data_IF_077420752449
#
_entry.id   IF_077420752449
#
_cell.length_a   1.000
_cell.length_b   1.000
_cell.length_c   1.000
_cell.angle_alpha   90.00
_cell.angle_beta   90.00
_cell.angle_gamma   90.00
#
_symmetry.space_group_name_H-M   'P 1'
#
loop_
_entity.id
_entity.type
_entity.pdbx_description
1 polymer ?
#
# COMPACT_ATOMS: atom_id res chain seq x y z
N UNK A 1 8.87 -30.16 3.48
CA UNK A 1 8.84 -30.99 2.21
C UNK A 1 7.50 -31.52 2.26
N UNK A 2 6.72 -31.52 3.84
CA UNK A 2 5.19 -31.95 3.53
C UNK A 2 4.72 -30.58 2.82
N UNK A 3 4.94 -29.48 3.42
CA UNK A 3 4.15 -28.68 3.43
C UNK A 3 4.38 -27.69 1.35
N UNK A 4 5.24 -28.64 0.76
CA UNK A 4 5.18 -28.48 -0.71
C UNK A 4 4.54 -29.20 -1.31
N UNK A 5 4.46 -30.50 -1.05
CA UNK A 5 3.81 -31.67 -1.59
C UNK A 5 2.52 -31.01 -1.74
N UNK A 6 1.70 -30.94 -0.38
CA UNK A 6 0.58 -30.14 -0.22
C UNK A 6 -0.04 -29.16 -1.11
N UNK A 7 0.70 -27.94 -1.32
CA UNK A 7 0.76 -26.91 -2.23
C UNK A 7 0.72 -26.92 -3.77
N UNK A 8 1.61 -28.66 -4.42
CA UNK A 8 1.59 -28.74 -5.81
C UNK A 8 0.83 -29.37 -5.81
N UNK A 9 -0.49 -30.08 -4.85
CA UNK A 9 -1.72 -31.19 -5.09
C UNK A 9 -3.07 -30.01 -5.25
N UNK A 10 -2.60 -29.18 -4.27
CA UNK A 10 -3.64 -28.17 -4.56
C UNK A 10 -3.09 -27.29 -6.03
N UNK A 11 -2.39 -27.14 -6.15
CA UNK A 11 -2.11 -26.30 -7.77
C UNK A 11 -2.69 -26.95 -9.31
N UNK A 12 -2.50 -28.78 -8.72
CA UNK A 12 -2.64 -29.25 -9.99
C UNK A 12 -4.14 -29.21 -9.90
N UNK A 13 -4.88 -29.34 -8.74
CA UNK A 13 -6.46 -29.52 -8.44
C UNK A 13 -7.31 -28.02 -9.15
N UNK A 14 -6.30 -26.39 -9.16
CA UNK A 14 -6.54 -25.51 -9.66
C UNK A 14 -6.60 -25.58 -10.91
N UNK A 15 -5.56 -26.15 -11.50
CA UNK A 15 -5.74 -26.37 -13.02
C UNK A 15 -6.93 -27.10 -13.66
N UNK A 16 -7.33 -28.18 -13.01
CA UNK A 16 -8.19 -29.00 -13.33
C UNK A 16 -9.70 -28.43 -12.58
N UNK A 17 -9.75 -27.50 -12.13
CA UNK A 17 -11.38 -26.77 -12.16
C UNK A 17 -11.53 -26.24 -12.91
N UNK A 18 -12.66 -26.50 -13.44
CA UNK A 18 -13.53 -25.35 -14.30
C UNK A 18 -14.79 -24.40 -13.10
N UNK A 19 -14.61 -23.13 -13.12
CA UNK A 19 -15.18 -21.97 -12.15
C UNK A 19 -14.26 -21.66 -11.31
N UNK A 20 -14.26 -20.16 -11.28
CA UNK A 20 -13.30 -19.10 -11.12
C UNK A 20 -13.93 -19.00 -9.31
N UNK A 21 -14.52 -19.49 -9.14
CA UNK A 21 -15.20 -19.56 -7.29
C UNK A 21 -13.88 -20.40 -7.13
N UNK A 22 -14.47 -21.78 -7.43
CA UNK A 22 -13.57 -23.12 -7.02
C UNK A 22 -12.02 -22.98 -7.23
N UNK A 23 -11.45 -22.27 -8.29
CA UNK A 23 -10.64 -21.51 -8.40
C UNK A 23 -9.57 -20.63 -7.04
N UNK A 24 -10.73 -19.78 -7.01
CA UNK A 24 -10.20 -18.59 -5.89
C UNK A 24 -10.12 -19.46 -4.63
N UNK A 25 -11.17 -20.14 -4.19
CA UNK A 25 -11.17 -20.85 -3.31
C UNK A 25 -9.53 -21.78 -2.66
N UNK A 26 -9.18 -22.57 -4.03
CA UNK A 26 -8.17 -23.46 -3.91
C UNK A 26 -6.99 -22.99 -4.14
N UNK A 27 -6.70 -21.45 -4.46
CA UNK A 27 -5.75 -20.37 -4.45
C UNK A 27 -5.45 -20.01 -2.99
N UNK A 28 -6.95 -19.55 -2.22
CA UNK A 28 -6.46 -18.92 -1.23
C UNK A 28 -5.52 -20.13 0.20
N UNK A 29 -5.69 -21.25 0.24
CA UNK A 29 -4.74 -22.07 1.02
C UNK A 29 -3.32 -22.13 0.49
N UNK A 30 -3.31 -22.20 -0.91
CA UNK A 30 -1.82 -22.21 -1.03
C UNK A 30 -1.04 -20.65 -1.16
N UNK A 31 -1.76 -19.71 -1.30
CA UNK A 31 -0.85 -18.45 -1.20
C UNK A 31 -1.00 -18.32 0.30
N UNK A 32 -1.61 -18.56 1.46
CA UNK A 32 -1.65 -18.22 2.53
C UNK A 32 -0.74 -19.55 3.21
N UNK A 33 -0.41 -20.32 2.92
CA UNK A 33 0.59 -21.51 3.32
C UNK A 33 1.90 -21.38 2.91
N UNK A 34 2.11 -20.61 1.78
CA UNK A 34 3.44 -20.20 1.04
C UNK A 34 3.85 -18.66 1.93
N UNK A 35 3.21 -17.75 2.11
CA UNK A 35 3.05 -16.83 3.11
C UNK A 35 3.88 -17.51 4.32
N UNK A 36 2.85 -18.18 5.25
CA UNK A 36 3.83 -19.21 6.05
C UNK A 36 4.97 -19.67 6.45
N UNK A 37 5.07 -20.47 5.43
CA UNK A 37 6.23 -21.10 5.79
C UNK A 37 7.55 -20.51 5.51
N UNK A 38 7.37 -18.61 5.17
CA UNK A 38 8.75 -18.12 5.40
C UNK A 38 8.67 -17.50 7.44
N UNK A 39 7.51 -17.88 7.67
CA UNK A 39 7.55 -17.13 9.05
C UNK A 39 7.58 -18.10 9.76
N UNK A 40 7.51 -19.65 9.59
CA UNK A 40 7.53 -20.70 10.41
C UNK A 40 9.22 -21.09 10.30
N UNK A 41 9.57 -21.30 8.64
CA UNK A 41 11.67 -21.64 8.59
C UNK A 41 12.03 -20.14 8.82
N UNK A 42 11.63 -19.05 9.58
CA UNK A 42 12.92 -18.04 10.16
C UNK A 42 13.89 -18.75 10.90
N UNK A 43 13.73 -19.47 11.78
CA UNK A 43 15.18 -19.96 12.07
C UNK A 43 16.22 -20.53 11.40
N UNK A 44 15.71 -21.47 10.69
CA UNK A 44 16.73 -21.74 9.72
C UNK A 44 17.66 -20.75 8.56
N UNK A 45 16.70 -20.05 8.34
CA UNK A 45 17.41 -18.24 7.80
C UNK A 45 18.20 -17.75 8.75
N UNK A 46 17.94 -17.29 9.88
CA UNK A 46 18.89 -16.92 10.84
C UNK A 46 19.87 -17.35 10.91
N UNK A 47 19.98 -19.11 10.97
CA UNK A 47 21.15 -20.00 10.93
C UNK A 47 22.08 -19.84 9.44
N UNK A 48 21.29 -19.76 8.47
CA UNK A 48 22.21 -19.56 7.46
C UNK A 48 22.65 -18.03 7.40
N UNK A 49 21.94 -17.32 7.39
CA UNK A 49 22.03 -15.78 7.54
C UNK A 49 23.22 -15.51 8.04
N UNK A 50 23.42 -15.87 9.88
CA UNK A 50 24.20 -16.14 10.41
C UNK A 50 25.75 -16.80 9.76
N UNK A 51 25.76 -18.24 9.41
CA UNK A 51 27.08 -18.78 8.87
C UNK A 51 27.76 -18.17 7.67
N UNK A 52 26.89 -17.54 6.72
CA UNK A 52 26.84 -16.73 5.17
C UNK A 52 27.50 -15.38 5.70
N UNK A 53 27.40 -15.13 7.33
CA UNK A 53 27.78 -13.75 7.77
C UNK A 53 27.23 -12.39 6.69
N UNK A 54 25.90 -12.90 5.97
CA UNK A 54 24.79 -11.93 5.28
C UNK A 54 24.43 -10.58 6.47
N UNK A 55 24.17 -9.48 6.47
CA UNK A 55 23.69 -8.40 7.61
C UNK A 55 22.36 -8.96 7.14
N UNK A 56 21.57 -8.74 8.39
CA UNK A 56 19.85 -8.50 8.60
C UNK A 56 19.68 -7.07 8.25
N UNK A 57 20.02 -6.47 6.76
CA UNK A 57 19.81 -5.65 6.25
C UNK A 57 18.84 -5.77 4.74
N UNK A 58 18.05 -4.57 4.80
CA UNK A 58 17.22 -4.80 3.41
C UNK A 58 17.70 -4.01 2.31
N UNK A 59 18.29 -5.16 1.40
CA UNK A 59 19.27 -4.41 0.24
C UNK A 59 18.53 -3.06 -0.61
N UNK A 60 19.37 -2.25 -1.03
CA UNK A 60 18.74 -1.01 -1.87
C UNK A 60 18.31 -1.47 -2.67
N UNK A 61 18.96 -2.11 -3.52
CA UNK A 61 18.09 -2.57 -5.23
C UNK A 61 16.99 -3.45 -4.33
N UNK A 62 16.39 -3.87 -3.46
CA UNK A 62 15.15 -4.37 -3.30
C UNK A 62 13.79 -3.18 -3.30
N UNK A 63 14.62 -2.24 -2.42
CA UNK A 63 14.18 -0.93 -2.21
C UNK A 63 13.45 0.04 -2.89
N UNK A 64 14.53 -0.08 -4.24
CA UNK A 64 14.37 0.56 -5.01
C UNK A 64 13.37 -0.08 -6.44
N UNK A 65 13.29 -1.77 -6.38
CA UNK A 65 12.23 -2.41 -6.76
C UNK A 65 11.13 -1.93 -6.51
N UNK A 66 10.47 -1.92 -5.02
CA UNK A 66 9.58 -1.73 -4.92
C UNK A 66 9.05 0.08 -5.07
N UNK A 67 9.82 1.02 -4.87
CA UNK A 67 9.63 2.24 -6.04
C UNK A 67 9.41 2.22 -6.75
N UNK A 68 10.25 1.51 -8.03
CA UNK A 68 9.16 1.01 -8.81
C UNK A 68 8.34 0.81 -9.64
N UNK A 69 7.51 -0.67 -8.38
CA UNK A 69 6.49 -1.21 -8.69
C UNK A 69 5.89 -0.47 -8.54
N UNK A 70 5.68 0.84 -7.39
CA UNK A 70 4.39 1.71 -6.98
C UNK A 70 4.56 3.32 -7.90
N UNK A 71 5.60 2.91 -8.58
CA UNK A 71 5.70 4.24 -9.69
C UNK A 71 4.90 3.65 -10.89
N UNK A 72 5.00 2.13 -11.17
CA UNK A 72 4.13 1.58 -12.45
C UNK A 72 2.24 1.76 -11.99
N UNK A 73 2.45 1.56 -10.98
CA UNK A 73 1.16 1.23 -10.57
C UNK A 73 0.56 2.81 -10.76
N UNK A 74 1.20 3.69 -10.10
CA UNK A 74 0.50 4.76 -9.85
C UNK A 74 0.39 5.49 -11.31
N UNK A 75 1.58 5.42 -12.14
CA UNK A 75 1.56 6.08 -13.26
C UNK A 75 0.54 5.49 -14.51
N UNK A 76 0.07 3.88 -14.56
CA UNK A 76 -1.29 3.32 -15.12
C UNK A 76 -2.42 3.84 -14.52
N UNK A 77 -2.52 3.91 -13.20
CA UNK A 77 -3.88 4.54 -13.03
C UNK A 77 -4.02 6.43 -13.09
N UNK A 78 -2.76 6.89 -13.74
CA UNK A 78 -2.88 8.24 -13.89
C UNK A 78 -3.38 7.78 -15.66
N UNK A 79 -3.07 7.22 -16.54
CA UNK A 79 -3.23 6.66 -17.72
C UNK A 79 -4.64 6.62 -18.14
N UNK A 80 -4.78 5.60 -17.32
CA UNK A 80 -6.23 4.97 -17.31
C UNK A 80 -6.84 6.17 -16.87
N UNK A 81 -6.88 6.96 -16.47
CA UNK A 81 -7.82 8.35 -16.02
C UNK A 81 -7.59 9.54 -16.87
N UNK A 82 -6.64 9.48 -17.61
CA UNK A 82 -6.72 10.32 -18.88
C UNK A 82 -7.35 9.58 -19.76
N UNK A 83 -7.35 8.05 -20.05
CA UNK A 83 -8.00 7.65 -20.98
C UNK A 83 -9.73 7.79 -20.85
N UNK A 84 -10.01 7.71 -19.61
CA UNK A 84 -11.80 7.95 -19.57
C UNK A 84 -12.20 8.94 -19.33
N UNK A 85 -11.15 10.63 -19.69
CA UNK A 85 -11.84 11.40 -19.83
C UNK A 85 -11.69 11.89 -20.90
N UNK A 86 -11.12 10.91 -22.12
CA UNK A 86 -11.15 11.51 -23.33
C UNK A 86 -12.44 11.39 -23.98
N UNK A 87 -13.00 12.48 -24.39
CA UNK A 87 -14.78 12.35 -24.92
C UNK A 87 -15.71 12.68 -23.83
N UNK A 88 -15.36 12.71 -22.62
CA UNK A 88 -16.04 13.34 -21.80
C UNK A 88 -15.64 14.79 -21.23
N UNK A 89 -16.21 15.86 -21.72
CA UNK A 89 -15.42 17.54 -21.61
C UNK A 89 -16.70 17.83 -20.66
N UNK A 90 -17.54 17.34 -19.96
CA UNK A 90 -18.28 17.83 -18.66
C UNK A 90 -17.60 18.30 -17.97
N UNK A 91 -18.07 19.33 -16.95
CA UNK A 91 -17.35 20.28 -15.87
C UNK A 91 -17.43 19.24 -14.43
N UNK A 92 -18.18 18.43 -14.24
CA UNK A 92 -18.55 17.39 -13.20
C UNK A 92 -17.24 16.15 -13.53
N UNK A 93 -16.99 15.86 -14.86
CA UNK A 93 -16.13 15.14 -15.26
C UNK A 93 -14.50 15.69 -15.14
N UNK A 94 -14.65 16.63 -15.58
CA UNK A 94 -12.77 17.52 -15.23
C UNK A 94 -13.01 17.42 -14.08
N UNK A 95 -13.89 17.94 -13.06
CA UNK A 95 -13.63 17.77 -11.49
C UNK A 95 -13.34 16.71 -10.95
N UNK A 96 -13.71 15.77 -11.00
CA UNK A 96 -13.73 14.55 -10.74
C UNK A 96 -12.76 14.07 -11.33
N UNK A 97 -11.76 13.87 -12.76
CA UNK A 97 -10.76 13.38 -13.04
C UNK A 97 -9.51 14.45 -12.10
N UNK A 98 -10.14 15.63 -12.15
CA UNK A 98 -8.67 16.65 -10.88
C UNK A 98 -8.38 15.65 -9.58
N UNK A 99 -9.78 15.69 -8.89
CA UNK A 99 -9.71 15.44 -7.35
C UNK A 99 -8.76 13.89 -7.96
N UNK A 100 -9.63 12.94 -8.46
CA UNK A 100 -9.16 11.78 -8.64
C UNK A 100 -6.95 11.50 -9.40
N UNK A 101 -6.82 13.06 -9.93
CA UNK A 101 -5.46 13.07 -10.17
C UNK A 101 -4.87 13.59 -8.72
N UNK A 102 -5.48 14.43 -8.13
CA UNK A 102 -5.32 14.89 -7.03
C UNK A 102 -4.76 13.60 -5.78
N UNK A 103 -5.20 13.34 -5.96
CA UNK A 103 -5.26 11.62 -5.00
C UNK A 103 -4.29 10.67 -5.60
N UNK A 104 -3.98 10.83 -6.59
CA UNK A 104 -2.74 9.47 -7.16
C UNK A 104 -1.62 10.58 -6.83
N UNK A 105 -1.53 11.76 -7.14
CA UNK A 105 -0.10 12.18 -6.57
C UNK A 105 0.03 12.23 -4.94
N UNK A 106 -1.24 12.55 -3.91
CA UNK A 106 -1.07 12.38 -2.72
C UNK A 106 -0.07 11.33 -2.27
N UNK A 107 -0.80 10.19 -2.81
CA UNK A 107 -0.32 8.52 -2.73
C UNK A 107 0.93 8.55 -3.31
N UNK A 108 1.49 8.82 -4.41
CA UNK A 108 3.31 8.95 -4.47
C UNK A 108 3.48 9.92 -3.72
N UNK A 109 3.49 10.96 -3.46
CA UNK A 109 3.94 11.87 -2.52
C UNK A 109 4.51 11.16 -1.30
N UNK A 110 3.40 10.95 -0.46
CA UNK A 110 3.18 10.28 0.83
C UNK A 110 4.27 9.03 1.04
N UNK A 111 3.66 8.32 -0.16
CA UNK A 111 5.16 7.08 -0.32
C UNK A 111 6.48 7.56 -0.77
N UNK A 112 6.67 8.70 -1.16
CA UNK A 112 8.73 9.27 -1.14
C UNK A 112 8.61 9.94 -0.26
N UNK A 113 8.17 10.71 0.75
CA UNK A 113 8.33 11.31 1.39
C UNK A 113 8.85 10.75 3.23
N UNK A 114 7.64 8.96 3.05
CA UNK A 114 8.40 8.77 4.01
C UNK A 114 8.89 6.92 3.78
N UNK A 115 9.24 6.73 2.69
CA UNK A 115 9.53 5.18 2.48
C UNK A 115 11.15 5.76 1.90
N UNK A 116 11.51 7.00 1.36
CA UNK A 116 13.02 6.67 0.63
C UNK A 116 13.90 6.56 1.98
N UNK A 117 13.43 7.31 2.90
CA UNK A 117 14.35 7.57 4.30
C UNK A 117 14.26 5.83 5.01
N UNK A 118 14.14 5.37 4.90
CA UNK A 118 13.20 4.09 5.69
C UNK A 118 14.18 2.61 4.65
N UNK A 119 15.71 2.68 6.00
CA UNK A 119 16.35 1.68 6.25
C UNK A 119 16.39 0.92 7.15
N UNK A 120 15.51 -0.51 6.82
CA UNK A 120 15.30 -1.49 7.56
C UNK A 120 16.41 -2.72 7.89
N UNK A 121 17.37 -2.20 9.87
CA UNK A 121 17.92 -3.22 9.93
C UNK A 121 17.55 -3.87 10.95
N UNK A 122 17.95 -5.24 11.17
CA UNK A 122 17.22 -5.79 12.42
C UNK A 122 18.77 -7.29 12.70
N UNK A 123 18.27 -7.50 13.49
CA UNK A 123 19.06 -8.83 14.43
C UNK A 123 18.50 -10.23 13.70
N UNK A 124 17.33 -9.80 13.06
CA UNK A 124 16.79 -11.80 12.95
C UNK A 124 15.90 -11.53 11.64
N UNK A 125 16.00 -12.58 10.80
CA UNK A 125 15.16 -12.67 9.61
C UNK A 125 13.57 -12.09 9.14
N UNK A 126 12.72 -12.31 10.84
CA UNK A 126 11.48 -12.43 10.66
C UNK A 126 11.43 -11.19 10.39
N UNK A 127 12.36 -9.82 10.70
CA UNK A 127 12.28 -8.61 10.46
C UNK A 127 11.80 -8.13 9.07
N UNK A 128 12.63 -8.76 8.58
CA UNK A 128 13.10 -8.44 6.55
C UNK A 128 12.01 -9.26 6.19
N UNK A 129 11.00 -10.15 6.56
CA UNK A 129 10.15 -11.36 6.00
C UNK A 129 9.13 -10.39 6.21
N UNK A 130 8.52 -9.82 6.78
CA UNK A 130 7.68 -8.63 7.60
C UNK A 130 8.09 -7.63 6.88
N UNK A 131 8.97 -6.59 6.65
CA UNK A 131 8.95 -5.63 5.75
C UNK A 131 8.57 -5.59 4.22
N UNK A 132 9.36 -6.84 3.70
CA UNK A 132 8.91 -7.34 2.38
C UNK A 132 7.29 -7.36 2.28
N UNK A 133 6.59 -8.67 3.61
CA UNK A 133 5.54 -8.59 3.75
C UNK A 133 4.76 -7.60 3.38
N UNK A 134 4.60 -6.92 4.35
CA UNK A 134 3.93 -5.45 4.32
C UNK A 134 4.10 -4.79 2.97
N UNK A 135 5.26 -4.82 2.38
CA UNK A 135 5.52 -4.03 1.11
C UNK A 135 4.52 -4.48 -0.08
N UNK A 136 4.93 -5.89 0.08
CA UNK A 136 4.00 -6.81 -0.98
C UNK A 136 2.69 -6.37 -0.92
N UNK A 137 1.75 -6.77 0.28
CA UNK A 137 0.60 -6.31 0.67
C UNK A 137 0.56 -4.51 0.33
N UNK A 138 1.15 -3.74 1.11
CA UNK A 138 0.73 -2.53 0.30
C UNK A 138 0.62 -2.59 -1.16
N UNK A 139 1.22 -2.65 -2.26
CA UNK A 139 1.19 -2.97 -3.92
C UNK A 139 0.23 -3.56 -4.04
N UNK A 140 -0.81 -4.58 -3.23
CA UNK A 140 -1.69 -5.41 -3.52
C UNK A 140 -2.93 -3.87 -3.51
N UNK A 141 -2.94 -3.70 -2.25
CA UNK A 141 -3.85 -2.67 -1.78
C UNK A 141 -3.67 -1.34 -2.61
N UNK A 142 -2.83 -0.76 -2.89
CA UNK A 142 -2.55 0.02 -4.31
C UNK A 142 -3.05 -0.30 -5.65
N UNK A 143 -2.67 -1.43 -6.41
CA UNK A 143 -3.40 -1.97 -6.87
C UNK A 143 -5.12 -2.36 -6.95
N UNK A 144 -5.92 -2.71 -5.94
CA UNK A 144 -6.89 -2.73 -5.49
C UNK A 144 -7.82 -1.58 -5.27
N UNK A 145 -6.67 -0.39 -5.05
CA UNK A 145 -6.90 1.36 -4.86
C UNK A 145 -6.97 1.64 -6.19
N UNK A 146 -6.42 1.53 -7.21
CA UNK A 146 -6.23 2.09 -8.50
C UNK A 146 -7.80 0.76 -9.47
N UNK A 147 -7.97 0.14 -9.12
CA UNK A 147 -8.97 -0.62 -9.35
C UNK A 147 -10.29 0.24 -9.51
N UNK A 148 -10.74 0.50 -7.63
CA UNK A 148 -12.02 1.44 -7.37
C UNK A 148 -11.64 2.80 -7.74
N UNK A 149 -10.75 3.31 -7.92
CA UNK A 149 -10.79 4.65 -8.31
C UNK A 149 -11.18 4.68 -9.57
N UNK A 150 -10.53 4.16 -10.39
CA UNK A 150 -11.07 3.99 -12.19
C UNK A 150 -12.18 3.74 -12.08
N UNK A 151 -12.77 2.57 -11.75
CA UNK A 151 -14.38 2.35 -11.99
C UNK A 151 -15.32 3.53 -11.25
N UNK A 152 -14.68 4.25 -10.49
CA UNK A 152 -15.91 5.11 -9.37
C UNK A 152 -15.85 6.60 -10.13
N UNK A 153 -15.04 6.64 -11.55
CA UNK A 153 -15.20 7.85 -12.17
C UNK A 153 -16.20 7.12 -13.58
N UNK A 154 -16.21 6.07 -13.58
CA UNK A 154 -17.13 5.32 -14.52
C UNK A 154 -18.76 5.31 -13.73
N UNK A 155 -18.63 4.96 -12.54
CA UNK A 155 -19.88 4.51 -12.03
C UNK A 155 -20.05 4.82 -10.58
N UNK A 156 -20.56 5.74 -9.87
CA UNK A 156 -20.70 5.95 -8.95
C UNK A 156 -22.05 4.81 -8.52
N UNK A 157 -21.51 3.70 -7.66
CA UNK A 157 -22.25 3.02 -6.90
C UNK A 157 -21.41 3.46 -5.56
N UNK A 158 -22.42 2.96 -4.22
CA UNK A 158 -21.97 2.90 -3.06
C UNK A 158 -20.86 1.48 -2.51
N UNK A 159 -20.92 0.72 -3.24
CA UNK A 159 -19.63 -0.63 -3.26
C UNK A 159 -18.58 0.42 -3.48
N UNK A 160 -18.57 1.02 -4.58
CA UNK A 160 -17.05 1.36 -5.27
C UNK A 160 -16.52 2.69 -4.08
N UNK A 161 -17.66 3.36 -3.90
CA UNK A 161 -16.99 4.38 -2.91
C UNK A 161 -16.55 4.06 -1.93
N UNK A 162 -17.26 2.94 -1.02
CA UNK A 162 -16.77 2.32 0.06
C UNK A 162 -15.51 1.15 0.25
N UNK A 163 -15.46 0.33 -1.22
CA UNK A 163 -14.17 -0.03 -1.75
C UNK A 163 -13.17 0.99 -1.87
N UNK A 164 -13.43 1.89 -2.71
CA UNK A 164 -12.42 3.06 -2.59
C UNK A 164 -11.89 3.79 -1.29
N UNK A 165 -12.65 4.17 -0.68
CA UNK A 165 -12.42 4.25 1.17
C UNK A 165 -11.55 3.22 1.89
N UNK A 166 -11.97 2.05 1.44
CA UNK A 166 -10.89 0.63 2.49
C UNK A 166 -9.98 0.56 1.84
N UNK A 167 -9.89 0.91 0.47
CA UNK A 167 -8.78 0.64 0.03
C UNK A 167 -7.39 1.77 0.58
N UNK A 168 -7.65 2.86 -0.09
CA UNK A 168 -7.05 4.36 0.29
C UNK A 168 -6.87 4.13 1.71
N UNK A 169 -7.31 3.74 2.88
CA UNK A 169 -7.56 3.86 4.37
C UNK A 169 -5.94 2.99 4.58
N UNK A 170 -6.41 1.59 3.98
CA UNK A 170 -5.24 0.49 3.83
C UNK A 170 -4.12 1.12 3.67
N UNK A 171 -4.03 1.73 2.29
CA UNK A 171 -2.92 1.91 1.59
C UNK A 171 -1.90 3.09 2.61
N UNK A 172 -2.95 3.75 2.87
CA UNK A 172 -1.95 5.27 3.47
C UNK A 172 -1.73 4.25 5.08
N UNK A 173 -2.45 3.80 5.57
CA UNK A 173 -2.11 2.59 7.11
C UNK A 173 -0.82 2.34 6.62
N UNK A 174 -0.55 1.05 5.42
CA UNK A 174 0.18 0.33 5.19
C UNK A 174 1.53 1.40 4.43
N UNK A 175 1.47 2.37 4.76
CA UNK A 175 2.71 3.21 4.38
C UNK A 175 3.72 3.94 5.62
N UNK A 176 2.42 4.18 6.91
CA UNK A 176 2.83 4.64 8.02
C UNK A 176 3.64 3.70 8.65
N UNK A 177 3.31 1.76 8.47
CA UNK A 177 3.38 0.52 9.00
C UNK A 177 4.32 0.83 8.75
N UNK A 178 4.82 0.62 7.14
CA UNK A 178 6.30 0.10 6.30
C UNK A 178 7.34 1.46 6.49
N UNK A 179 7.05 3.05 7.11
CA UNK A 179 7.64 3.67 8.10
C UNK A 179 8.15 3.00 9.60
N UNK A 180 7.15 2.50 10.37
CA UNK A 180 7.45 1.99 11.60
C UNK A 180 8.81 0.86 11.80
N UNK A 181 9.22 0.03 10.59
CA UNK A 181 10.19 -0.26 10.39
C UNK A 181 11.83 0.11 10.70
N UNK A 182 11.59 1.53 10.37
CA UNK A 182 12.63 2.24 10.38
C UNK A 182 13.22 2.73 12.26
N UNK A 183 14.02 3.41 12.47
CA UNK A 183 14.08 3.92 13.79
C UNK A 183 13.30 4.76 13.91
N UNK A 184 12.23 4.51 14.70
CA UNK A 184 10.48 5.68 14.90
C UNK A 184 10.62 6.21 16.55
N UNK A 185 10.60 7.48 16.07
CA UNK A 185 10.61 8.68 17.57
C UNK A 185 9.55 8.44 18.18
N UNK A 186 9.50 8.45 19.51
CA UNK A 186 7.77 8.45 20.07
C UNK A 186 6.71 9.99 19.45
N UNK A 187 7.03 10.55 18.98
CA UNK A 187 6.29 11.89 17.75
C UNK A 187 5.77 11.38 16.91
N UNK A 188 6.69 10.70 16.38
CA UNK A 188 5.67 9.63 14.95
C UNK A 188 5.39 8.50 15.25
N UNK A 189 5.16 8.25 16.40
CA UNK A 189 3.66 7.35 16.88
C UNK A 189 2.56 7.92 17.39
N UNK A 190 2.89 9.18 17.87
CA UNK A 190 1.57 10.07 18.00
C UNK A 190 0.51 10.42 16.40
N UNK A 191 2.19 10.98 15.51
CA UNK A 191 0.94 10.90 14.43
C UNK A 191 0.65 9.91 14.05
N UNK A 192 0.91 8.55 14.07
CA UNK A 192 -0.09 7.63 13.00
C UNK A 192 -1.45 7.87 14.00
N UNK A 193 -1.32 7.40 15.27
CA UNK A 193 -2.64 7.11 15.68
C UNK A 193 -3.81 8.25 15.11
N UNK A 194 -3.39 9.95 15.16
CA UNK A 194 -3.71 10.98 14.58
C UNK A 194 -4.66 10.58 13.05
N UNK A 195 -3.62 10.29 12.34
CA UNK A 195 -3.39 9.89 10.94
C UNK A 195 -5.09 8.77 10.74
N UNK A 196 -4.89 7.82 11.76
CA UNK A 196 -5.41 6.75 11.80
C UNK A 196 -6.96 6.93 12.89
N UNK A 197 -7.23 7.73 13.60
CA UNK A 197 -8.14 8.52 13.48
C UNK A 197 -9.09 9.69 12.81
N UNK A 198 -8.10 10.42 11.70
CA UNK A 198 -8.75 11.16 10.90
C UNK A 198 -9.38 10.64 9.82
N UNK A 199 -9.16 9.16 9.31
CA UNK A 199 -9.15 8.35 8.56
C UNK A 199 -10.84 7.82 9.16
N UNK A 200 -11.21 7.50 9.94
CA UNK A 200 -12.53 6.88 11.06
C UNK A 200 -13.33 8.18 10.30
N UNK A 201 -13.41 9.22 9.93
CA UNK A 201 -14.21 10.45 9.98
C UNK A 201 -14.42 10.20 8.61
N UNK A 202 -13.20 10.47 7.89
CA UNK A 202 -13.88 10.40 6.19
C UNK A 202 -14.91 9.34 5.87
N UNK A 203 -14.68 7.76 6.69
CA UNK A 203 -15.42 6.23 6.74
C UNK A 203 -16.70 7.48 6.17
N UNK A 204 -17.44 8.49 7.60
CA UNK A 204 -18.58 9.06 7.44
C UNK A 204 -19.19 9.62 6.09
N UNK A 205 -18.11 9.72 5.22
CA UNK A 205 -18.82 10.75 4.27
C UNK A 205 -18.97 10.01 2.82
N UNK A 206 -18.73 8.50 2.74
CA UNK A 206 -18.98 7.71 1.81
C UNK A 206 -20.39 7.52 1.47
N UNK A 207 -21.29 7.98 2.00
CA UNK A 207 -22.74 7.55 1.68
C UNK A 207 -22.96 8.98 1.15
N UNK A 208 -21.99 10.12 1.33
CA UNK A 208 -22.13 11.70 0.55
C UNK A 208 -21.35 11.34 -1.37
N UNK A 209 -22.06 12.42 -1.85
CA UNK A 209 -21.43 12.31 -3.64
C UNK A 209 -20.17 11.89 -3.88
N UNK A 210 -19.82 11.39 -4.67
CA UNK A 210 -18.13 10.64 -5.07
C UNK A 210 -17.42 12.24 -5.09
N UNK A 211 -18.08 13.36 -5.86
CA UNK A 211 -17.08 14.69 -5.45
C UNK A 211 -17.13 15.38 -4.31
N UNK A 212 -17.51 15.26 -3.30
CA UNK A 212 -17.86 15.40 -1.82
C UNK A 212 -16.67 14.60 -1.12
N UNK A 213 -16.64 13.40 -1.47
CA UNK A 213 -15.87 12.19 -0.91
C UNK A 213 -14.60 12.24 -1.53
N UNK A 214 -14.20 12.77 -2.43
CA UNK A 214 -12.83 12.64 -3.21
C UNK A 214 -12.44 14.44 -2.30
N UNK A 215 -13.08 15.26 -2.46
CA UNK A 215 -12.58 16.63 -1.99
C UNK A 215 -12.23 16.28 -0.29
N UNK A 216 -12.86 15.79 0.30
CA UNK A 216 -12.65 15.87 1.79
C UNK A 216 -11.06 14.81 1.57
N UNK A 217 -11.08 13.56 0.90
CA UNK A 217 -9.81 12.81 1.25
C UNK A 217 -8.80 13.81 0.83
N UNK A 218 -8.92 14.34 -0.33
CA UNK A 218 -7.79 14.89 -0.91
C UNK A 218 -7.46 15.94 -0.28
N UNK A 219 -8.09 16.98 0.64
CA UNK A 219 -7.84 17.81 1.74
C UNK A 219 -7.50 17.22 2.84
N UNK A 220 -7.60 16.14 2.94
CA UNK A 220 -7.14 15.44 4.09
C UNK A 220 -5.17 14.57 3.69
N UNK A 221 -5.58 14.25 2.91
CA UNK A 221 -4.37 13.90 2.26
C UNK A 221 -2.62 15.17 2.09
N UNK A 222 -3.58 16.11 1.62
CA UNK A 222 -2.47 17.23 1.40
C UNK A 222 -2.41 17.99 2.90
N UNK A 223 -3.16 18.15 3.70
CA UNK A 223 -2.63 17.90 5.22
C UNK A 223 -1.92 17.41 5.76
N UNK A 224 -1.82 15.91 5.67
CA UNK A 224 -1.06 14.70 6.29
C UNK A 224 0.68 15.00 5.07
N UNK A 225 0.61 15.21 3.76
CA UNK A 225 1.69 16.12 3.08
C UNK A 225 2.22 17.07 4.02
N UNK A 226 1.74 18.53 4.24
CA UNK A 226 2.00 19.28 4.55
C UNK A 226 2.64 19.40 6.15
N UNK A 227 1.65 18.78 6.72
CA UNK A 227 1.89 18.21 8.44
C UNK A 227 3.66 17.38 8.61
N UNK A 228 3.80 16.49 7.10
CA UNK A 228 5.00 15.37 7.40
C UNK A 228 6.37 16.68 6.97
N UNK A 229 6.21 17.34 5.71
CA UNK A 229 7.28 18.75 5.47
C UNK A 229 7.28 19.45 6.94
N UNK A 230 6.62 19.91 6.82
CA UNK A 230 6.65 20.89 8.33
C UNK A 230 7.54 20.17 9.05
N UNK A 231 7.36 19.12 9.61
CA UNK A 231 7.91 18.14 10.36
C UNK A 231 9.74 18.06 10.40
N UNK A 232 9.81 17.80 9.06
CA UNK A 232 10.88 17.70 8.12
C UNK A 232 11.99 18.96 8.55
N UNK A 233 11.13 20.29 8.04
CA UNK A 233 12.20 21.25 7.74
C UNK A 233 12.26 21.55 9.38
N UNK A 234 11.65 21.49 10.30
CA UNK A 234 11.86 22.01 11.62
C UNK A 234 12.86 20.73 12.16
N UNK A 235 12.82 19.76 12.13
CA UNK A 235 14.02 18.75 12.32
C UNK A 235 15.40 19.03 11.75
N UNK A 236 15.32 19.44 10.32
CA UNK A 236 16.60 19.95 9.82
C UNK A 236 16.92 21.51 10.34
N UNK A 237 16.39 22.31 10.95
CA UNK A 237 16.91 23.35 11.87
C UNK A 237 17.12 23.15 12.75
N UNK A 238 16.91 21.92 13.87
CA UNK A 238 16.99 21.77 15.21
C UNK A 238 18.83 21.06 15.20
N UNK A 239 18.57 20.35 13.63
CA UNK A 239 20.36 20.06 13.57
C UNK A 239 21.70 20.77 12.98
N UNK A 240 20.67 21.72 12.46
CA UNK A 240 21.82 22.93 12.18
C UNK A 240 22.28 23.95 12.91
N UNK A 241 21.85 23.80 13.84
CA UNK A 241 22.03 24.24 15.46
C UNK A 241 22.96 23.73 16.50
#
# INVERSE_FOLDING_TARGET
MIQLVFQFIFLIFVLVSKGTFLQTLLLLPVVISKGSSLITEHRNFDIEFKNRKIPFEVSSSLQERYGTFTMIILGESMATLVENLNGHYVLNSVMEFILLSINVIGIFWLYYALIDTVHVKGHNYIKLALFRGTHVSFLLVLSLETFFLVNLFEVDKLWLRSGFMASLFATISLIFILKRFSKTTLQQNRNFFIGAGGFLVLFLFVSFRPLVLLTISDLYMIYLVIRRERASYLQGIALAK
#
